data_IF_202786659215
#
_entry.id   IF_202786659215
#
_cell.length_a   1.000
_cell.length_b   1.000
_cell.length_c   1.000
_cell.angle_alpha   90.00
_cell.angle_beta   90.00
_cell.angle_gamma   90.00
#
_symmetry.space_group_name_H-M   'P 1'
#
loop_
_entity.id
_entity.type
_entity.pdbx_description
1 polymer ?
#
# COMPACT_ATOMS: atom_id res chain seq x y z
N UNK A 1 -12.39 -8.56 13.58
CA UNK A 1 -13.67 -8.73 13.71
C UNK A 1 -14.28 -7.96 13.42
N UNK A 2 -15.17 -8.54 12.45
CA UNK A 2 -16.31 -7.69 11.42
C UNK A 2 -16.49 -6.54 12.74
N UNK A 3 -16.75 -5.70 11.83
CA UNK A 3 -17.29 -3.90 13.23
C UNK A 3 -18.21 -3.23 11.98
N UNK A 4 -19.90 -3.75 12.65
CA UNK A 4 -20.82 -2.95 12.04
C UNK A 4 -21.04 -1.42 12.22
N UNK A 5 -20.63 -0.30 11.41
CA UNK A 5 -20.65 1.14 11.59
C UNK A 5 -22.03 1.53 11.51
N UNK A 6 -22.97 0.87 10.57
CA UNK A 6 -24.26 1.61 10.96
C UNK A 6 -24.61 0.86 9.64
N UNK A 7 -26.28 0.94 9.41
CA UNK A 7 -27.13 1.10 8.08
C UNK A 7 -26.89 2.38 6.96
N UNK A 8 -26.87 2.16 5.49
CA UNK A 8 -26.73 2.75 5.18
C UNK A 8 -28.12 2.58 3.53
N UNK A 9 -28.94 3.57 3.44
CA UNK A 9 -29.71 3.43 2.10
C UNK A 9 -29.43 3.71 0.87
N UNK A 10 -29.22 3.34 -0.40
CA UNK A 10 -29.21 3.29 -1.63
C UNK A 10 -30.01 4.35 -2.37
N UNK A 11 -29.25 5.39 -2.61
CA UNK A 11 -30.22 6.39 -3.14
C UNK A 11 -30.71 6.28 -4.59
N UNK A 12 -31.05 7.35 -5.15
CA UNK A 12 -31.53 7.48 -6.68
C UNK A 12 -29.75 7.36 -7.25
N UNK A 13 -30.16 7.16 -8.52
CA UNK A 13 -28.92 6.12 -9.48
C UNK A 13 -27.87 5.35 -8.42
N UNK A 14 -28.20 4.60 -7.63
CA UNK A 14 -27.72 3.88 -6.96
C UNK A 14 -25.71 4.29 -5.80
N UNK A 15 -26.69 5.86 -5.60
CA UNK A 15 -25.69 6.36 -4.38
C UNK A 15 -25.64 5.85 -3.40
N UNK A 16 -24.58 5.59 -2.63
CA UNK A 16 -24.55 5.12 -1.40
C UNK A 16 -23.26 6.28 -0.44
N UNK A 17 -23.98 6.67 0.54
CA UNK A 17 -22.92 7.69 1.21
C UNK A 17 -22.74 6.90 2.19
N UNK A 18 -20.67 7.49 2.10
CA UNK A 18 -19.63 6.66 2.89
C UNK A 18 -19.50 7.46 3.86
N UNK A 19 -20.10 8.65 3.89
CA UNK A 19 -20.18 9.77 5.56
C UNK A 19 -19.68 8.51 6.82
N UNK A 20 -20.42 7.85 7.10
CA UNK A 20 -20.04 7.06 8.26
C UNK A 20 -18.99 5.97 8.23
N UNK A 21 -18.07 5.58 7.41
CA UNK A 21 -16.90 4.95 7.08
C UNK A 21 -15.32 6.13 6.72
N UNK A 22 -15.86 6.79 6.18
CA UNK A 22 -14.60 8.33 6.16
C UNK A 22 -14.32 8.44 7.50
N UNK A 23 -14.68 8.58 8.85
CA UNK A 23 -13.51 8.27 10.19
C UNK A 23 -12.87 6.99 10.24
N UNK A 24 -13.26 5.99 9.73
CA UNK A 24 -12.58 4.82 9.91
C UNK A 24 -11.32 4.23 9.40
N UNK A 25 -11.66 4.82 8.17
CA UNK A 25 -10.95 4.11 6.79
C UNK A 25 -10.13 5.69 6.62
N UNK A 26 -10.38 6.90 7.34
CA UNK A 26 -9.21 8.16 6.46
C UNK A 26 -9.70 8.69 4.96
N UNK A 27 -10.45 8.30 4.16
CA UNK A 27 -11.56 8.67 3.33
C UNK A 27 -11.73 9.91 2.96
N UNK A 28 -10.89 10.83 1.98
CA UNK A 28 -11.25 11.83 2.01
C UNK A 28 -12.23 11.99 0.06
N UNK A 29 -12.42 13.52 0.20
CA UNK A 29 -12.95 13.74 -1.00
C UNK A 29 -11.72 13.59 -2.35
N UNK A 30 -11.98 12.87 -3.72
CA UNK A 30 -11.40 12.74 -4.57
C UNK A 30 -10.88 10.97 -4.58
N UNK A 31 -10.42 10.37 -3.50
CA UNK A 31 -10.24 9.26 -3.09
C UNK A 31 -10.80 8.19 -4.26
N UNK A 32 -10.36 7.42 -4.28
CA UNK A 32 -10.59 5.93 -5.75
C UNK A 32 -10.72 5.00 -4.12
N UNK A 33 -11.81 4.12 -4.15
CA UNK A 33 -12.48 3.12 -4.42
C UNK A 33 -12.21 1.96 -5.47
N UNK A 34 -11.66 0.63 -5.33
CA UNK A 34 -12.09 -0.24 -5.90
C UNK A 34 -13.04 -1.15 -5.38
N UNK A 35 -14.00 -1.67 -5.84
CA UNK A 35 -15.14 -2.02 -5.70
C UNK A 35 -15.03 -3.68 -6.18
N UNK A 36 -15.20 -4.62 -5.01
CA UNK A 36 -15.36 -6.25 -5.52
C UNK A 36 -16.57 -6.67 -4.78
N UNK A 37 -16.72 -7.47 -5.14
CA UNK A 37 -17.70 -8.89 -4.73
C UNK A 37 -17.30 -9.90 -3.84
N UNK A 38 -16.97 -10.47 -2.85
CA UNK A 38 -16.54 -11.16 -2.35
C UNK A 38 -17.76 -11.90 -1.36
N UNK A 39 -18.05 -13.36 -1.00
CA UNK A 39 -18.90 -14.05 -0.40
C UNK A 39 -20.44 -12.75 -0.33
N UNK A 40 -21.14 -12.78 -1.54
CA UNK A 40 -22.15 -11.85 -1.53
C UNK A 40 -22.37 -10.64 -0.59
N UNK A 41 -20.88 -10.34 -0.90
CA UNK A 41 -20.68 -9.00 0.40
C UNK A 41 -20.20 -7.87 -0.59
N UNK A 42 -20.46 -6.53 -0.63
CA UNK A 42 -19.80 -5.90 -1.43
C UNK A 42 -18.48 -5.03 -0.60
N UNK A 43 -17.16 -4.91 -1.24
CA UNK A 43 -16.09 -4.77 -0.14
C UNK A 43 -15.54 -3.31 -1.06
N UNK A 44 -15.60 -2.22 -0.47
CA UNK A 44 -15.07 -1.20 -0.62
C UNK A 44 -13.24 -1.62 -0.17
N UNK A 45 -12.37 -0.86 -1.10
CA UNK A 45 -10.75 -1.00 -0.68
C UNK A 45 -10.41 0.20 -1.18
N UNK A 46 -9.82 1.15 -0.01
CA UNK A 46 -9.42 2.31 -0.20
C UNK A 46 -8.25 2.43 -1.32
N UNK A 47 -8.37 3.10 -2.73
CA UNK A 47 -6.54 2.95 -3.48
C UNK A 47 -6.06 4.08 -3.39
N UNK A 48 -5.12 4.22 -3.61
CA UNK A 48 -3.91 5.11 -4.05
C UNK A 48 -3.80 5.19 -5.78
N UNK A 49 -3.57 5.96 -6.33
CA UNK A 49 -2.90 6.24 -7.71
C UNK A 49 -1.75 6.50 -7.59
N UNK A 50 -0.91 5.52 -8.30
CA UNK A 50 0.64 5.63 -8.52
C UNK A 50 0.76 5.73 -10.24
N UNK A 51 1.59 7.01 -10.09
CA UNK A 51 1.96 7.11 -11.60
C UNK A 51 2.59 5.80 -12.59
N UNK A 52 1.86 5.67 -13.72
CA UNK A 52 2.58 4.31 -14.28
C UNK A 52 4.10 3.93 -14.31
N UNK A 53 4.61 5.23 -14.71
CA UNK A 53 6.09 5.21 -14.38
C UNK A 53 6.63 4.48 -12.85
N UNK A 54 6.27 4.63 -12.59
CA UNK A 54 6.61 4.11 -10.87
C UNK A 54 5.69 3.11 -10.26
N UNK A 55 4.26 2.43 -11.15
CA UNK A 55 4.17 1.50 -10.83
C UNK A 55 5.02 -0.13 -10.85
N UNK A 56 6.14 0.10 -11.14
CA UNK A 56 7.05 -1.10 -11.30
C UNK A 56 8.05 -1.40 -9.52
N UNK A 57 7.52 0.27 -8.78
CA UNK A 57 7.85 0.00 -7.65
C UNK A 57 6.90 -1.45 -6.79
N UNK A 58 5.70 -1.51 -7.50
CA UNK A 58 4.46 -2.06 -6.85
C UNK A 58 4.37 -3.43 -7.17
N UNK A 59 5.69 -3.66 -8.21
CA UNK A 59 5.70 -5.43 -8.85
C UNK A 59 6.08 -6.47 -7.21
N UNK A 60 5.10 -7.18 -7.22
CA UNK A 60 5.41 -8.68 -6.32
C UNK A 60 7.05 -8.84 -6.12
N UNK A 61 7.98 -9.11 -7.57
CA UNK A 61 9.48 -9.29 -7.02
C UNK A 61 9.84 -7.59 -6.62
N UNK A 62 9.51 -6.39 -7.12
CA UNK A 62 10.03 -5.64 -6.50
C UNK A 62 10.15 -5.08 -4.70
N UNK A 63 8.29 -5.56 -4.38
CA UNK A 63 8.30 -5.53 -2.84
C UNK A 63 9.19 -6.55 -2.17
N UNK A 64 9.34 -7.87 -2.80
CA UNK A 64 10.06 -8.86 -1.84
C UNK A 64 11.53 -8.46 -1.98
N UNK A 65 12.09 -8.16 -3.00
CA UNK A 65 13.34 -7.74 -2.81
C UNK A 65 13.45 -6.60 -1.93
N UNK A 66 12.88 -5.29 -1.69
CA UNK A 66 12.34 -4.58 -0.79
C UNK A 66 12.54 -4.83 1.00
N UNK A 67 11.41 -6.53 0.89
CA UNK A 67 11.47 -7.02 1.94
C UNK A 67 12.59 -7.56 2.76
N UNK A 68 12.89 -8.25 1.83
CA UNK A 68 14.70 -8.81 2.00
C UNK A 68 16.07 -7.91 2.47
N UNK A 69 15.83 -7.11 1.80
CA UNK A 69 17.30 -5.75 2.05
C UNK A 69 16.20 -5.10 3.62
N UNK A 70 15.39 -4.82 3.74
CA UNK A 70 14.73 -4.71 4.96
C UNK A 70 14.88 -5.50 6.58
N UNK A 71 14.98 -6.36 5.49
CA UNK A 71 15.61 -7.94 6.69
C UNK A 71 17.07 -7.68 6.90
N UNK A 72 17.99 -7.48 5.91
CA UNK A 72 19.41 -7.47 6.40
C UNK A 72 19.54 -6.56 6.92
N UNK A 73 19.18 -5.49 6.93
CA UNK A 73 19.51 -3.90 7.29
C UNK A 73 18.93 -4.45 8.90
N UNK A 74 18.17 -5.00 9.35
CA UNK A 74 17.42 -5.14 10.32
C UNK A 74 18.67 -5.49 11.35
N UNK A 75 19.18 -6.77 10.62
CA UNK A 75 19.57 -8.06 11.12
C UNK A 75 21.24 -7.03 10.95
N UNK A 76 21.87 -6.24 10.57
CA UNK A 76 22.90 -5.10 10.72
C UNK A 76 23.69 -6.12 9.48
N UNK A 77 23.02 -6.63 8.23
CA UNK A 77 23.58 -7.20 7.59
C UNK A 77 24.68 -6.18 6.31
N UNK A 78 24.45 -5.33 6.78
CA UNK A 78 24.91 -3.59 5.81
C UNK A 78 26.49 -3.34 6.45
N UNK A 79 27.27 -2.84 5.21
CA UNK A 79 28.76 -2.49 5.63
C UNK A 79 28.69 -1.02 5.45
N UNK A 80 28.64 -0.37 6.36
CA UNK A 80 29.42 1.00 5.99
C UNK A 80 31.22 1.06 6.03
N UNK A 81 31.04 2.22 4.96
CA UNK A 81 32.71 2.48 4.29
C UNK A 81 32.24 4.25 4.89
N UNK A 82 33.75 4.44 5.15
CA UNK A 82 34.52 6.11 5.22
C UNK A 82 34.26 6.78 4.25
N UNK A 83 34.99 6.35 3.19
CA UNK A 83 35.19 6.87 2.23
C UNK A 83 34.73 5.55 0.61
N UNK A 84 34.53 6.39 -0.16
CA UNK A 84 34.27 5.76 -1.86
C UNK A 84 35.44 4.77 -2.21
N UNK A 85 36.39 5.38 -1.64
CA UNK A 85 37.76 4.46 -2.07
C UNK A 85 37.81 3.12 -1.15
N UNK A 86 37.35 3.03 -0.20
CA UNK A 86 37.23 1.99 0.72
C UNK A 86 35.98 1.04 -0.11
N UNK A 87 34.96 1.75 -0.21
CA UNK A 87 33.76 0.72 -0.78
C UNK A 87 34.35 0.36 -2.33
N UNK A 88 35.11 0.86 -3.09
CA UNK A 88 35.35 0.21 -4.05
C UNK A 88 36.20 -0.72 -3.87
N UNK A 89 37.10 -0.60 -2.98
CA UNK A 89 38.45 -1.89 -2.68
C UNK A 89 37.29 -2.80 -2.17
N UNK A 90 36.53 -2.73 -1.10
CA UNK A 90 35.52 -3.80 -0.88
C UNK A 90 34.79 -4.66 -1.76
N UNK A 91 34.23 -3.93 -3.46
CA UNK A 91 33.18 -4.34 -4.25
C UNK A 91 34.40 -5.15 -5.34
N UNK A 92 35.74 -5.07 -5.93
CA UNK A 92 36.49 -5.40 -6.11
C UNK A 92 37.56 -7.04 -6.08
N UNK A 93 36.90 -7.30 -4.79
CA UNK A 93 37.24 -8.65 -4.34
C UNK A 93 36.50 -9.47 -4.63
#
# INVERSE_FOLDING_TARGET
MEKVIGNVVVQKRGLVSLSQAKKYLGIKEGDILQVAVEDNRLVLVPMKLVPADQAWFWTEEWQKGEQEAQQEIEQGKTKSFDSMKELLEDLEK
#
